data_IF_862403765557
#
_entry.id   IF_862403765557
#
_cell.length_a   1.000
_cell.length_b   1.000
_cell.length_c   1.000
_cell.angle_alpha   90.00
_cell.angle_beta   90.00
_cell.angle_gamma   90.00
#
_symmetry.space_group_name_H-M   'P 1'
#
loop_
_entity.id
_entity.type
_entity.pdbx_description
1 polymer ?
#
# COMPACT_ATOMS: atom_id res chain seq x y z
N UNK A 1 9.83 5.69 14.53
CA UNK A 1 8.94 6.62 14.90
C UNK A 1 8.21 6.91 13.69
N UNK A 2 6.86 7.49 14.16
CA UNK A 2 5.60 7.91 13.35
C UNK A 2 6.18 9.18 13.19
N UNK A 3 6.06 9.12 11.69
CA UNK A 3 5.97 10.84 11.07
C UNK A 3 4.84 11.62 11.19
N UNK A 4 4.89 12.66 10.92
CA UNK A 4 2.89 13.21 11.74
C UNK A 4 3.71 14.47 10.63
N UNK A 5 2.62 14.82 9.69
CA UNK A 5 2.40 16.21 8.93
C UNK A 5 2.72 17.67 9.65
N UNK A 6 3.95 18.19 9.76
CA UNK A 6 4.63 19.23 10.38
C UNK A 6 3.75 20.48 9.34
N UNK A 7 1.91 20.82 10.15
CA UNK A 7 0.94 22.11 9.67
C UNK A 7 2.18 22.99 9.59
N UNK A 8 3.19 24.06 10.30
CA UNK A 8 4.06 24.44 10.49
C UNK A 8 5.36 24.56 9.49
N UNK A 9 5.62 23.41 8.50
CA UNK A 9 6.27 23.33 7.26
C UNK A 9 6.10 24.57 6.01
N UNK A 10 6.73 24.73 6.01
CA UNK A 10 6.88 26.27 5.02
C UNK A 10 6.95 26.11 3.69
N UNK A 11 6.91 25.09 3.12
CA UNK A 11 6.99 24.25 2.23
C UNK A 11 5.30 24.06 1.65
N UNK A 12 4.68 22.90 2.76
CA UNK A 12 3.02 22.82 3.04
C UNK A 12 2.19 24.12 2.87
N UNK A 13 3.04 25.20 4.09
CA UNK A 13 2.20 26.65 4.10
C UNK A 13 2.05 27.46 3.03
N UNK A 14 3.00 27.63 1.87
CA UNK A 14 3.79 28.38 0.57
C UNK A 14 2.46 27.27 -0.12
N UNK A 15 2.46 26.21 -0.40
CA UNK A 15 1.53 24.95 -1.05
C UNK A 15 -0.03 25.74 -1.17
N UNK A 16 -0.63 25.67 0.28
CA UNK A 16 -1.60 26.08 0.89
C UNK A 16 -1.86 27.34 0.13
N UNK A 17 -1.11 28.09 0.64
CA UNK A 17 -1.59 29.81 0.13
C UNK A 17 -1.22 29.67 -1.52
N UNK A 18 -0.73 29.42 -2.23
CA UNK A 18 -0.43 29.49 -3.81
C UNK A 18 -1.62 28.50 -4.44
N UNK A 19 -2.39 27.62 -4.26
CA UNK A 19 -2.90 26.20 -4.33
C UNK A 19 -4.17 25.92 -4.38
N UNK A 20 -4.09 26.73 -2.96
CA UNK A 20 -5.62 26.02 -1.81
C UNK A 20 -5.58 25.23 -0.88
N UNK A 21 -6.41 24.91 -0.41
CA UNK A 21 -6.49 24.08 0.88
C UNK A 21 -7.16 22.72 -0.36
N UNK A 22 -7.01 22.47 -1.46
CA UNK A 22 -7.15 21.17 -1.58
C UNK A 22 -6.20 20.28 -1.96
N UNK A 23 -5.44 21.19 -3.06
CA UNK A 23 -3.84 20.95 -3.38
C UNK A 23 -3.21 20.42 -1.95
N UNK A 24 -3.25 21.07 -0.88
CA UNK A 24 -2.60 21.15 0.37
C UNK A 24 -3.19 19.68 1.15
N UNK A 25 -4.39 19.30 1.14
CA UNK A 25 -4.80 18.09 1.81
C UNK A 25 -4.47 16.57 1.03
N UNK A 26 -4.14 17.01 -0.44
CA UNK A 26 -3.92 15.86 -1.43
C UNK A 26 -2.39 15.76 -0.90
N UNK A 27 -1.71 16.54 -1.44
CA UNK A 27 -0.10 16.60 -0.79
C UNK A 27 -0.07 15.68 0.81
N UNK A 28 -0.57 16.48 1.71
CA UNK A 28 -0.64 15.92 3.33
C UNK A 28 -0.78 14.04 3.04
N UNK A 29 -2.14 13.77 2.47
CA UNK A 29 -2.78 12.55 2.33
C UNK A 29 -1.65 11.66 1.81
N UNK A 30 -1.17 12.14 0.55
CA UNK A 30 -0.34 11.31 -0.09
C UNK A 30 1.29 11.49 0.32
N UNK A 31 1.73 12.16 1.41
CA UNK A 31 2.90 12.22 2.25
C UNK A 31 2.51 10.88 3.98
N UNK A 32 1.57 11.06 4.22
CA UNK A 32 1.03 10.25 4.83
C UNK A 32 0.57 8.72 4.38
N UNK A 33 0.03 8.57 3.14
CA UNK A 33 0.45 6.66 2.65
C UNK A 33 1.61 6.58 2.68
N UNK A 34 2.40 7.23 2.26
CA UNK A 34 3.83 7.08 1.92
C UNK A 34 4.39 6.34 2.91
N UNK A 35 4.19 7.31 4.17
CA UNK A 35 4.78 6.38 5.47
C UNK A 35 4.19 5.48 6.30
N UNK A 36 2.89 4.79 6.00
CA UNK A 36 2.28 3.97 6.19
C UNK A 36 3.02 2.81 5.18
N UNK A 37 2.67 2.99 4.32
CA UNK A 37 3.02 1.88 3.28
C UNK A 37 5.02 1.40 3.18
N UNK A 38 5.73 2.77 3.36
CA UNK A 38 7.20 2.52 2.79
C UNK A 38 7.81 3.52 3.46
N UNK A 39 8.03 3.31 5.20
CA UNK A 39 8.38 5.12 5.69
C UNK A 39 10.41 4.90 5.36
N UNK A 40 11.07 4.16 4.58
CA UNK A 40 12.21 4.30 4.41
C UNK A 40 12.22 4.56 3.09
N UNK A 41 11.81 3.89 2.19
CA UNK A 41 12.06 3.63 0.53
C UNK A 41 10.79 4.76 0.02
N UNK A 42 9.75 5.35 0.47
CA UNK A 42 8.59 6.16 -0.13
C UNK A 42 8.48 5.81 -1.37
N UNK A 43 9.03 4.85 -2.19
CA UNK A 43 8.11 3.86 -3.21
C UNK A 43 6.63 2.94 -2.90
N UNK A 44 5.76 3.09 -4.09
CA UNK A 44 5.04 2.13 -3.88
C UNK A 44 5.03 0.38 -4.00
N UNK A 45 4.89 -0.01 -3.03
CA UNK A 45 4.94 -1.53 -2.54
C UNK A 45 3.77 -2.28 -2.88
N UNK A 46 4.53 -3.40 -3.63
CA UNK A 46 3.53 -4.39 -4.16
C UNK A 46 2.27 -4.76 -3.41
N UNK A 47 0.96 -4.85 -3.49
CA UNK A 47 0.19 -5.64 -2.51
C UNK A 47 -0.54 -6.86 -3.11
N UNK A 48 -0.82 -8.42 -2.10
CA UNK A 48 -1.77 -9.05 -3.03
C UNK A 48 -3.06 -9.21 -2.89
N UNK A 49 -3.61 -8.56 -3.81
CA UNK A 49 -4.89 -8.27 -3.88
C UNK A 49 -5.75 -9.23 -3.80
N UNK A 50 -7.06 -9.31 -3.46
CA UNK A 50 -7.79 -10.36 -3.58
C UNK A 50 -9.29 -9.58 -4.32
N UNK A 51 -9.36 -9.62 -5.85
CA UNK A 51 -10.35 -9.30 -6.77
C UNK A 51 -11.66 -9.43 -6.27
N UNK A 52 -12.33 -11.00 -5.54
CA UNK A 52 -13.44 -11.01 -5.47
C UNK A 52 -13.87 -10.07 -4.48
N UNK A 53 -13.28 -10.25 -3.19
CA UNK A 53 -13.44 -9.59 -2.00
C UNK A 53 -13.22 -7.26 -2.09
N UNK A 54 -12.71 -7.19 -3.00
CA UNK A 54 -11.98 -5.75 -3.99
C UNK A 54 -11.19 -5.50 -2.97
N UNK A 55 -10.27 -5.98 -2.22
CA UNK A 55 -9.72 -5.61 -0.74
C UNK A 55 -7.93 -5.99 -1.10
N UNK A 56 -7.25 -5.96 -0.36
CA UNK A 56 -5.98 -6.59 -0.15
C UNK A 56 -6.51 -8.32 0.63
N UNK A 57 -5.70 -9.22 -0.08
CA UNK A 57 -5.94 -10.09 0.50
C UNK A 57 -5.18 -10.35 2.11
N UNK A 58 -5.99 -11.18 3.15
CA UNK A 58 -5.21 -11.79 4.31
C UNK A 58 -4.77 -12.76 3.95
N UNK A 59 -3.52 -12.37 5.20
CA UNK A 59 -2.77 -13.78 5.09
C UNK A 59 -3.64 -15.11 5.40
N UNK A 60 -4.24 -15.02 5.67
CA UNK A 60 -4.91 -16.66 5.73
C UNK A 60 -5.66 -17.00 3.86
N UNK A 61 -6.12 -16.15 3.72
CA UNK A 61 -6.04 -16.40 2.10
C UNK A 61 -5.09 -16.35 0.75
N UNK A 62 -4.05 -15.89 1.80
CA UNK A 62 -2.90 -16.21 0.84
C UNK A 62 -2.17 -17.38 1.05
N UNK A 63 -1.64 -17.91 2.46
CA UNK A 63 -1.47 -19.27 2.66
C UNK A 63 -2.70 -20.20 2.00
N UNK A 64 -4.02 -20.47 2.13
CA UNK A 64 -4.65 -20.73 1.37
C UNK A 64 -4.10 -21.30 -0.01
N UNK A 65 -4.21 -19.74 -0.45
CA UNK A 65 -3.89 -19.86 -2.36
C UNK A 65 -2.49 -21.09 -2.44
N UNK A 66 -1.60 -20.44 -1.58
CA UNK A 66 0.20 -21.22 -2.40
C UNK A 66 -0.59 -23.01 -1.58
N UNK A 67 -0.95 -23.02 -0.83
CA UNK A 67 -1.17 -24.70 -0.34
C UNK A 67 -1.68 -25.40 -1.36
N UNK A 68 -2.84 -24.87 -1.85
CA UNK A 68 -3.76 -25.30 -3.97
C UNK A 68 -2.74 -25.58 -4.50
N UNK A 69 -2.12 -24.18 -4.51
CA UNK A 69 -1.22 -24.60 -5.56
C UNK A 69 0.02 -25.55 -5.61
N UNK A 70 0.76 -25.54 -4.85
CA UNK A 70 1.61 -27.11 -3.91
C UNK A 70 0.70 -28.53 -4.16
N UNK A 71 -0.31 -28.31 -3.98
CA UNK A 71 -1.60 -29.67 -4.19
C UNK A 71 -1.51 -29.67 -5.66
N UNK A 72 -1.97 -28.84 -6.22
CA UNK A 72 -2.23 -28.81 -7.60
C UNK A 72 -0.41 -29.20 -8.10
N UNK A 73 0.31 -29.02 -8.02
CA UNK A 73 1.44 -28.98 -8.75
C UNK A 73 2.13 -30.24 -8.45
N UNK A 74 2.14 -30.67 -7.57
CA UNK A 74 2.43 -32.37 -6.64
C UNK A 74 1.53 -33.45 -8.01
N UNK A 75 0.10 -33.31 -7.97
CA UNK A 75 -0.79 -33.85 -8.64
C UNK A 75 -0.15 -34.10 -10.60
N UNK A 76 -0.11 -32.86 -10.82
CA UNK A 76 0.55 -33.06 -12.37
C UNK A 76 1.87 -34.13 -12.29
N UNK A 77 2.91 -33.50 -11.61
CA UNK A 77 4.32 -34.30 -11.20
C UNK A 77 4.26 -36.01 -10.96
N UNK A 78 3.02 -36.63 -10.56
CA UNK A 78 2.57 -37.64 -10.77
C UNK A 78 2.15 -37.95 -11.63
N UNK A 79 1.49 -37.67 -12.80
CA UNK A 79 0.75 -37.79 -13.65
C UNK A 79 1.75 -37.99 -15.15
N UNK A 80 2.91 -37.49 -14.94
CA UNK A 80 3.85 -37.46 -16.04
C UNK A 80 4.82 -39.02 -15.69
#
# INVERSE_FOLDING_TARGET
MQEIVNEDDTKLKSLRSELGESVYKAVATALLELNEYNPSGRYAVQEIWNPKEKRKASLREVIQYIIAQMKSHKKKRKRI
#
